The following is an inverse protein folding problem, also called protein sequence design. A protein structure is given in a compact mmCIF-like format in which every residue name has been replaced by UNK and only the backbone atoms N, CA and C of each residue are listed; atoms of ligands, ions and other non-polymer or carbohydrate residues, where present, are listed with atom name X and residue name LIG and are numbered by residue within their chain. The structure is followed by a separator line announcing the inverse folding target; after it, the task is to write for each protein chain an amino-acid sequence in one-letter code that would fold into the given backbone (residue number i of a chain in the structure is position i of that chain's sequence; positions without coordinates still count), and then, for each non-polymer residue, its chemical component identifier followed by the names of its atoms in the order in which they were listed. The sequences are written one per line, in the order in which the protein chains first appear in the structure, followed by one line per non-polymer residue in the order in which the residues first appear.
data_IF_334094952242
#
_entry.id   IF_334094952242
#
_cell.length_a   1.000
_cell.length_b   1.000
_cell.length_c   1.000
_cell.angle_alpha   90.00
_cell.angle_beta   90.00
_cell.angle_gamma   90.00
#
_symmetry.space_group_name_H-M   'P 1'
#
loop_
_entity.id
_entity.type
_entity.pdbx_description
1 polymer ?
#
# COMPACT_ATOMS: atom_id res chain seq x y z
N UNK A 1 42.65 33.12 -25.07
CA UNK A 1 41.69 32.61 -23.89
C UNK A 1 41.14 31.03 -23.81
N UNK A 2 42.14 30.22 -23.38
CA UNK A 2 42.11 28.66 -23.83
C UNK A 2 41.06 27.64 -23.14
N UNK A 3 40.20 27.18 -23.46
CA UNK A 3 38.95 26.59 -22.67
C UNK A 3 39.56 26.10 -21.56
N UNK A 4 40.99 25.00 -21.31
CA UNK A 4 41.39 25.13 -20.40
C UNK A 4 41.79 25.83 -19.12
N UNK A 5 42.07 27.49 -19.71
CA UNK A 5 42.00 27.87 -18.76
C UNK A 5 41.02 28.35 -18.00
N UNK A 6 39.66 28.40 -18.52
CA UNK A 6 38.43 28.83 -18.80
C UNK A 6 37.81 27.89 -17.44
N UNK A 7 38.42 26.40 -17.57
CA UNK A 7 37.52 24.92 -17.26
C UNK A 7 38.58 25.05 -15.63
N UNK A 8 39.94 25.47 -15.71
CA UNK A 8 40.68 25.44 -14.61
C UNK A 8 40.26 26.38 -13.47
N UNK A 9 39.85 27.85 -14.04
CA UNK A 9 39.45 28.91 -13.26
C UNK A 9 38.29 28.74 -12.99
N UNK A 10 37.23 27.89 -13.46
CA UNK A 10 35.70 27.77 -12.62
C UNK A 10 36.24 26.28 -11.89
N UNK A 11 37.16 25.37 -12.02
CA UNK A 11 36.65 24.64 -11.28
C UNK A 11 37.65 24.87 -9.68
N UNK A 12 38.75 25.85 -9.90
CA UNK A 12 39.14 26.47 -8.42
C UNK A 12 38.17 27.85 -7.65
N UNK A 13 37.00 28.32 -8.30
CA UNK A 13 36.61 29.25 -8.07
C UNK A 13 34.96 28.57 -7.45
N UNK A 14 34.78 27.26 -8.18
CA UNK A 14 33.96 26.28 -7.44
C UNK A 14 34.57 25.25 -5.80
N UNK A 15 36.01 25.21 -5.98
CA UNK A 15 36.55 24.51 -4.90
C UNK A 15 36.89 25.52 -4.05
N UNK A 16 37.17 26.72 -4.01
CA UNK A 16 37.25 27.76 -3.41
C UNK A 16 36.45 28.21 -1.89
N UNK A 17 35.16 28.46 -2.85
CA UNK A 17 34.17 29.12 -2.27
C UNK A 17 33.32 27.83 -1.24
N UNK A 18 33.85 26.30 -1.40
CA UNK A 18 32.50 25.57 -0.73
C UNK A 18 33.16 24.87 0.20
N UNK A 19 33.24 25.69 1.63
CA UNK A 19 33.32 24.56 2.95
C UNK A 19 32.50 23.37 2.41
N UNK A 20 33.70 22.44 3.07
CA UNK A 20 32.47 20.79 2.91
C UNK A 20 30.93 20.77 2.87
N UNK A 21 30.63 20.32 1.45
CA UNK A 21 29.04 20.42 1.48
C UNK A 21 28.29 19.23 2.31
N UNK A 22 27.93 19.43 3.45
CA UNK A 22 27.30 18.45 4.20
C UNK A 22 26.28 18.02 3.10
N UNK A 23 25.85 16.77 3.47
CA UNK A 23 25.38 15.63 2.70
C UNK A 23 23.91 15.95 2.80
N UNK A 24 23.67 16.53 3.80
CA UNK A 24 21.89 17.45 3.83
C UNK A 24 21.71 18.41 3.16
N UNK A 25 23.06 19.14 2.99
CA UNK A 25 22.25 20.27 2.11
C UNK A 25 22.40 20.13 0.23
N UNK A 26 23.13 18.85 0.33
CA UNK A 26 23.40 18.23 -0.97
C UNK A 26 22.55 17.67 -1.38
N UNK A 27 21.57 17.13 -0.89
CA UNK A 27 20.38 16.30 -0.78
C UNK A 27 18.83 17.25 -0.91
N UNK A 28 19.08 18.46 -0.26
CA UNK A 28 18.55 19.22 -0.52
C UNK A 28 18.31 19.90 -1.55
N UNK A 29 19.90 20.44 -1.91
CA UNK A 29 19.89 20.83 -3.43
C UNK A 29 19.24 20.06 -4.70
N UNK A 30 19.49 18.78 -4.64
CA UNK A 30 18.83 17.99 -5.49
C UNK A 30 17.13 17.92 -6.07
N UNK A 31 16.70 17.92 -4.39
CA UNK A 31 15.56 18.09 -4.27
C UNK A 31 14.73 19.41 -4.77
N UNK A 32 15.61 20.51 -4.88
CA UNK A 32 14.96 21.63 -5.34
C UNK A 32 15.36 21.83 -7.08
N UNK A 33 16.31 21.31 -7.46
CA UNK A 33 16.38 21.17 -9.00
C UNK A 33 16.08 20.28 -9.72
N UNK A 34 15.17 18.90 -9.00
CA UNK A 34 14.29 18.28 -9.18
C UNK A 34 12.68 19.54 -9.75
N UNK A 35 12.22 19.86 -8.77
CA UNK A 35 11.46 20.10 -8.80
C UNK A 35 11.38 21.64 -9.52
N UNK A 36 12.32 22.36 -9.77
CA UNK A 36 12.35 23.52 -10.70
C UNK A 36 12.21 22.39 -12.15
N UNK A 37 12.91 21.52 -12.71
CA UNK A 37 12.53 20.89 -13.63
C UNK A 37 11.22 20.39 -13.97
N UNK A 38 10.80 19.85 -12.92
CA UNK A 38 9.24 19.43 -12.93
C UNK A 38 8.15 20.68 -13.49
N UNK A 39 8.38 21.62 -12.61
CA UNK A 39 7.39 22.58 -13.07
C UNK A 39 7.71 23.77 -14.18
N UNK A 40 8.90 23.39 -15.27
CA UNK A 40 9.24 24.05 -16.82
C UNK A 40 8.57 23.09 -17.61
N UNK A 41 7.83 21.62 -17.44
CA UNK A 41 7.46 20.93 -18.49
C UNK A 41 6.17 20.84 -17.96
N UNK A 42 5.23 20.84 -16.75
CA UNK A 42 3.70 21.30 -16.99
C UNK A 42 3.06 22.49 -17.61
N UNK A 43 4.21 23.28 -17.66
CA UNK A 43 3.35 24.49 -18.61
C UNK A 43 3.37 24.49 -19.96
N UNK A 44 3.56 23.04 -20.55
CA UNK A 44 3.81 22.92 -22.06
C UNK A 44 2.61 22.13 -22.70
N UNK A 45 2.01 21.76 -21.78
CA UNK A 45 1.25 20.40 -21.64
C UNK A 45 -0.18 20.83 -21.60
N UNK A 46 -0.34 22.00 -21.17
CA UNK A 46 -1.73 22.64 -20.65
C UNK A 46 -2.91 23.04 -21.83
N UNK A 47 -2.30 22.82 -23.49
CA UNK A 47 -2.76 23.53 -24.58
C UNK A 47 -4.16 22.45 -25.34
N UNK A 48 -3.82 21.21 -24.67
CA UNK A 48 -4.58 20.23 -25.47
C UNK A 48 -5.68 19.22 -24.67
N UNK A 49 -5.86 19.34 -23.59
CA UNK A 49 -6.63 18.40 -22.64
C UNK A 49 -8.24 19.49 -22.46
N UNK A 50 -8.56 20.39 -23.11
CA UNK A 50 -9.76 21.14 -22.76
C UNK A 50 -10.84 20.92 -23.25
N UNK A 51 -10.61 19.81 -24.52
CA UNK A 51 -11.89 19.47 -25.71
C UNK A 51 -13.04 18.03 -25.05
N UNK A 52 -12.27 17.66 -24.40
CA UNK A 52 -12.57 15.96 -24.93
C UNK A 52 -13.47 15.50 -23.39
N UNK A 53 -13.45 16.30 -22.48
CA UNK A 53 -13.79 15.56 -20.74
C UNK A 53 -15.28 15.92 -20.45
N UNK A 54 -16.02 16.30 -21.15
CA UNK A 54 -17.39 16.50 -20.93
C UNK A 54 -18.53 15.48 -20.90
N UNK A 55 -18.34 14.09 -21.84
CA UNK A 55 -19.51 13.05 -22.19
C UNK A 55 -18.89 11.82 -22.04
N UNK A 56 -17.92 11.49 -21.12
CA UNK A 56 -17.62 10.40 -20.84
C UNK A 56 -17.80 9.49 -19.15
N UNK A 57 -18.23 10.10 -18.04
CA UNK A 57 -18.87 9.78 -16.86
C UNK A 57 -19.89 9.02 -16.38
N UNK A 58 -20.95 9.41 -17.70
CA UNK A 58 -22.43 8.85 -17.02
C UNK A 58 -22.75 7.46 -17.19
N UNK A 59 -22.03 7.08 -18.15
CA UNK A 59 -22.85 6.00 -19.05
C UNK A 59 -22.10 4.44 -18.30
N UNK A 60 -20.67 4.33 -16.86
CA UNK A 60 -20.75 3.44 -16.60
C UNK A 60 -21.07 2.94 -15.23
N UNK A 61 -22.39 3.52 -14.76
CA UNK A 61 -23.00 3.01 -13.69
C UNK A 61 -24.50 2.70 -13.67
N UNK A 62 -24.56 1.87 -15.15
CA UNK A 62 -25.95 1.40 -15.10
C UNK A 62 -26.21 0.00 -15.84
N UNK A 63 -25.03 -0.84 -15.75
CA UNK A 63 -24.77 -1.97 -16.23
C UNK A 63 -24.19 -3.22 -15.63
N UNK A 64 -24.96 -3.23 -15.04
CA UNK A 64 -25.02 -5.01 -14.83
C UNK A 64 -24.16 -5.76 -13.66
N UNK A 65 -24.62 -5.85 -12.24
CA UNK A 65 -23.91 -6.78 -11.46
C UNK A 65 -24.57 -7.91 -11.66
N UNK A 66 -23.86 -8.86 -12.41
CA UNK A 66 -23.90 -9.96 -12.31
C UNK A 66 -23.35 -10.84 -11.66
N UNK A 67 -24.45 -11.37 -10.71
CA UNK A 67 -24.19 -12.39 -9.23
C UNK A 67 -23.60 -13.79 -10.00
N UNK A 68 -21.93 -14.27 -9.85
CA UNK A 68 -21.43 -15.16 -10.13
C UNK A 68 -22.02 -16.65 -9.30
N UNK A 69 -22.74 -17.49 -9.15
CA UNK A 69 -23.04 -18.61 -8.52
C UNK A 69 -22.07 -19.56 -8.43
N UNK A 70 -21.98 -19.98 -7.19
CA UNK A 70 -20.60 -20.86 -6.69
C UNK A 70 -20.32 -21.60 -7.01
N UNK A 71 -19.61 -22.46 -7.92
CA UNK A 71 -19.41 -23.91 -8.51
C UNK A 71 -18.95 -24.85 -7.11
N UNK A 72 -20.20 -25.93 -7.22
CA UNK A 72 -19.89 -26.72 -6.36
C UNK A 72 -18.36 -27.56 -6.44
N UNK A 73 -17.48 -28.22 -5.75
CA UNK A 73 -16.38 -28.96 -6.18
C UNK A 73 -16.99 -30.51 -6.19
N UNK A 74 -16.31 -31.28 -6.93
CA UNK A 74 -16.35 -32.32 -7.01
C UNK A 74 -16.60 -33.63 -6.42
N UNK A 75 -17.68 -34.16 -6.05
CA UNK A 75 -17.65 -34.71 -4.85
C UNK A 75 -16.84 -36.69 -5.05
N UNK A 76 -15.71 -36.82 -4.15
CA UNK A 76 -15.24 -37.75 -4.79
C UNK A 76 -16.41 -38.89 -3.05
N UNK A 77 -16.60 -40.18 -3.36
CA UNK A 77 -17.29 -40.37 -2.59
C UNK A 77 -16.41 -41.85 -1.97
N UNK A 78 -16.24 -42.16 -0.80
CA UNK A 78 -15.70 -43.14 0.08
C UNK A 78 -17.02 -43.42 0.63
N UNK A 79 -17.35 -45.16 0.89
CA UNK A 79 -18.26 -45.60 1.62
C UNK A 79 -17.73 -45.90 2.87
N UNK A 80 -18.05 -45.59 4.18
CA UNK A 80 -17.75 -45.97 5.38
C UNK A 80 -19.14 -46.30 5.91
N UNK A 81 -18.89 -47.20 7.04
CA UNK A 81 -19.75 -47.84 7.88
C UNK A 81 -20.38 -47.24 8.94
N UNK A 82 -21.47 -47.64 9.55
CA UNK A 82 -22.19 -46.87 10.00
C UNK A 82 -21.32 -46.64 11.58
N UNK A 83 -20.97 -45.50 11.97
CA UNK A 83 -20.41 -45.17 13.59
C UNK A 83 -21.73 -44.41 14.40
N UNK A 84 -21.44 -44.76 15.64
CA UNK A 84 -22.49 -44.33 16.35
C UNK A 84 -22.20 -42.96 16.73
N UNK A 85 -23.56 -42.55 16.71
CA UNK A 85 -23.49 -41.02 17.35
C UNK A 85 -23.47 -40.71 18.40
N UNK A 86 -22.01 -40.21 18.92
CA UNK A 86 -22.12 -39.76 20.08
C UNK A 86 -22.93 -38.04 20.24
N UNK A 87 -23.66 -38.42 21.15
CA UNK A 87 -24.16 -37.36 22.24
C UNK A 87 -23.54 -35.79 22.82
N UNK A 88 -23.92 -34.80 21.78
CA UNK A 88 -23.41 -33.64 21.34
C UNK A 88 -23.12 -32.92 23.03
N UNK A 89 -21.76 -32.79 23.29
CA UNK A 89 -21.62 -32.04 24.30
C UNK A 89 -21.79 -30.96 24.37
N UNK A 90 -21.76 -30.15 25.13
CA UNK A 90 -22.27 -29.02 25.69
C UNK A 90 -21.21 -27.45 24.94
N UNK A 91 -21.38 -27.04 24.36
CA UNK A 91 -20.74 -26.02 23.87
C UNK A 91 -20.61 -25.20 25.04
N UNK A 92 -19.17 -24.92 25.72
CA UNK A 92 -19.10 -23.97 26.47
C UNK A 92 -19.58 -22.42 26.51
N UNK A 93 -20.08 -21.86 27.46
CA UNK A 93 -20.81 -20.49 27.28
C UNK A 93 -19.13 -19.67 27.23
N UNK A 94 -19.47 -18.46 25.84
CA UNK A 94 -18.53 -18.12 26.25
C UNK A 94 -18.18 -17.20 27.34
N UNK A 95 -16.74 -17.23 27.83
CA UNK A 95 -16.51 -16.72 28.71
C UNK A 95 -15.94 -15.05 28.55
N UNK A 96 -16.93 -14.18 29.10
CA UNK A 96 -16.93 -12.55 29.11
C UNK A 96 -15.70 -12.71 29.58
N UNK A 97 -15.10 -11.89 28.31
CA UNK A 97 -13.95 -11.10 28.25
C UNK A 97 -13.76 -10.05 29.77
N UNK A 98 -12.65 -10.46 30.73
CA UNK A 98 -12.87 -9.03 31.39
C UNK A 98 -13.04 -8.18 31.19
N UNK A 99 -13.92 -7.04 31.61
CA UNK A 99 -14.09 -5.59 31.09
C UNK A 99 -12.79 -4.77 31.88
N UNK A 100 -12.18 -4.59 30.82
CA UNK A 100 -10.73 -3.27 31.50
C UNK A 100 -11.59 -2.42 32.24
N UNK A 101 -10.97 -2.53 33.90
CA UNK A 101 -10.95 -1.66 34.74
C UNK A 101 -9.73 -0.83 34.91
N UNK A 102 -9.67 0.57 34.09
CA UNK A 102 -8.71 1.56 34.30
C UNK A 102 -8.64 2.50 33.72
N UNK A 103 -8.41 3.89 33.74
CA UNK A 103 -8.34 5.32 33.12
C UNK A 103 -8.15 4.66 31.71
N UNK A 104 -8.93 5.41 30.43
CA UNK A 104 -8.54 5.43 29.29
C UNK A 104 -7.67 6.03 29.15
N UNK A 105 -6.16 5.45 29.36
CA UNK A 105 -4.85 5.92 28.77
C UNK A 105 -4.09 5.56 27.49
N UNK A 106 -3.27 6.21 26.98
CA UNK A 106 -2.57 5.89 26.04
C UNK A 106 -1.13 5.03 26.81
N UNK A 107 -0.46 4.05 25.84
CA UNK A 107 0.71 3.24 26.76
C UNK A 107 1.74 3.43 26.05
N UNK A 108 3.31 3.48 26.51
CA UNK A 108 4.14 3.57 25.59
C UNK A 108 4.75 2.34 24.66
N UNK A 109 3.99 1.29 25.12
CA UNK A 109 4.08 -0.41 24.78
C UNK A 109 2.15 -0.98 24.66
N UNK A 110 2.31 -1.47 23.74
CA UNK A 110 0.88 -2.23 23.74
C UNK A 110 1.50 -3.89 23.24
N UNK A 111 0.95 -4.83 23.51
CA UNK A 111 1.43 -5.54 22.74
C UNK A 111 0.35 -6.53 21.92
N UNK A 112 0.19 -7.19 20.74
CA UNK A 112 -0.34 -7.74 19.88
C UNK A 112 -1.74 -8.24 20.55
N UNK A 113 -1.72 -8.91 21.18
CA UNK A 113 -2.65 -9.58 22.44
C UNK A 113 -3.69 -8.69 23.41
N UNK A 114 -2.75 -7.92 23.58
CA UNK A 114 -3.36 -6.26 24.09
C UNK A 114 -4.11 -5.55 23.35
N UNK A 115 -3.47 -5.52 21.62
CA UNK A 115 -4.16 -4.79 20.60
C UNK A 115 -5.30 -5.53 20.27
N UNK A 116 -5.72 -6.51 20.28
CA UNK A 116 -6.85 -7.69 19.84
C UNK A 116 -7.61 -7.38 20.69
N UNK A 117 -7.37 -7.84 21.91
CA UNK A 117 -8.30 -7.67 23.39
C UNK A 117 -9.11 -6.25 22.60
N UNK A 118 -8.29 -5.27 22.50
CA UNK A 118 -8.96 -3.55 22.48
C UNK A 118 -10.19 -3.59 21.56
N UNK A 119 -9.45 -4.14 20.25
CA UNK A 119 -10.27 -4.06 19.16
C UNK A 119 -11.25 -4.79 19.16
N UNK A 120 -11.69 -5.83 19.83
CA UNK A 120 -12.68 -6.96 20.10
C UNK A 120 -13.54 -6.25 21.17
N UNK A 121 -12.83 -5.54 22.17
CA UNK A 121 -13.63 -4.61 23.14
C UNK A 121 -13.04 -3.45 23.60
N UNK A 122 -13.18 -1.94 22.26
CA UNK A 122 -12.81 -0.79 22.62
C UNK A 122 -12.44 -0.09 24.05
N UNK A 123 -11.67 0.36 24.80
CA UNK A 123 -12.14 1.32 25.89
C UNK A 123 -12.64 2.53 25.85
N UNK A 124 -12.79 3.34 24.69
CA UNK A 124 -12.68 4.44 23.77
C UNK A 124 -13.94 5.02 23.88
N UNK A 125 -15.00 4.09 23.64
CA UNK A 125 -16.29 3.98 23.56
C UNK A 125 -16.52 4.44 22.34
N UNK A 126 -16.13 4.31 21.45
CA UNK A 126 -16.35 4.70 19.69
C UNK A 126 -16.57 3.44 19.09
N UNK A 127 -17.98 4.04 17.68
CA UNK A 127 -18.81 3.18 16.73
C UNK A 127 -18.20 3.77 15.54
N UNK A 128 -18.19 3.24 14.47
CA UNK A 128 -17.82 3.45 13.20
C UNK A 128 -19.01 3.02 12.35
N UNK A 129 -19.05 3.55 11.03
CA UNK A 129 -19.73 3.07 10.44
C UNK A 129 -19.02 3.62 8.78
N UNK A 130 -19.55 3.13 7.70
CA UNK A 130 -19.12 3.48 6.62
C UNK A 130 -19.23 4.79 6.32
N UNK A 131 -18.23 5.30 5.61
CA UNK A 131 -17.99 6.99 5.19
C UNK A 131 -19.09 7.49 4.67
N UNK A 132 -19.59 8.46 5.53
CA UNK A 132 -20.55 9.38 4.53
C UNK A 132 -20.35 10.88 4.43
N UNK A 133 -20.59 11.37 2.94
CA UNK A 133 -19.94 12.70 2.42
C UNK A 133 -20.90 13.82 3.30
N UNK A 134 -20.17 14.38 4.01
CA UNK A 134 -20.91 15.67 4.99
C UNK A 134 -20.16 17.02 4.27
N UNK A 135 -21.00 17.99 3.35
CA UNK A 135 -21.04 19.13 2.77
C UNK A 135 -21.29 19.69 3.46
N UNK A 136 -21.75 19.76 4.47
CA UNK A 136 -22.52 20.99 5.58
C UNK A 136 -21.21 20.91 6.70
N UNK A 137 -20.69 19.90 7.16
CA UNK A 137 -19.31 19.78 8.18
C UNK A 137 -18.55 20.33 7.04
N UNK A 138 -18.17 20.10 6.05
CA UNK A 138 -17.23 20.36 5.29
C UNK A 138 -16.62 21.87 4.89
N UNK A 139 -17.90 23.06 5.21
CA UNK A 139 -17.75 24.52 5.16
C UNK A 139 -17.50 24.90 6.99
N UNK A 140 -17.78 24.20 7.76
CA UNK A 140 -17.23 24.27 9.39
C UNK A 140 -15.69 23.67 9.84
N UNK A 141 -15.18 22.62 8.91
CA UNK A 141 -14.20 22.29 9.26
C UNK A 141 -13.04 22.86 8.58
N UNK A 142 -13.41 22.65 7.43
CA UNK A 142 -12.01 23.28 6.35
C UNK A 142 -11.96 24.57 6.33
N UNK A 143 -10.48 25.39 6.04
CA UNK A 143 -10.10 26.82 6.40
C UNK A 143 -10.86 27.23 4.85
N UNK A 144 -11.28 28.50 4.95
CA UNK A 144 -11.41 29.55 3.59
C UNK A 144 -10.64 29.26 2.44
N UNK A 145 -11.24 28.94 1.29
CA UNK A 145 -10.04 28.86 0.07
C UNK A 145 -9.27 27.29 0.06
N UNK A 146 -9.68 26.41 1.14
CA UNK A 146 -9.03 24.83 0.69
C UNK A 146 -10.10 24.36 -0.38
N UNK A 147 -9.46 23.91 -1.56
CA UNK A 147 -10.17 22.99 -2.54
C UNK A 147 -9.53 21.77 -2.27
N UNK A 148 -10.06 21.23 -2.97
CA UNK A 148 -9.71 19.89 -3.18
C UNK A 148 -9.80 18.99 -1.75
N UNK A 149 -10.27 18.87 -0.84
CA UNK A 149 -10.61 18.21 0.41
C UNK A 149 -12.10 17.80 0.37
N UNK A 150 -12.28 16.67 0.96
CA UNK A 150 -13.46 16.02 1.44
C UNK A 150 -13.98 15.53 2.74
N UNK A 151 -15.06 16.28 3.57
CA UNK A 151 -15.34 16.08 4.39
C UNK A 151 -16.21 14.59 4.35
N UNK A 152 -16.08 13.52 5.28
CA UNK A 152 -16.98 12.30 5.37
C UNK A 152 -16.97 12.37 7.20
N UNK A 153 -18.28 11.93 7.66
CA UNK A 153 -18.56 11.03 8.36
C UNK A 153 -18.11 9.70 8.61
N UNK A 154 -17.19 9.27 9.88
CA UNK A 154 -17.12 8.13 10.08
C UNK A 154 -17.61 7.74 10.98
N UNK A 155 -17.75 8.15 12.49
CA UNK A 155 -18.10 7.65 13.42
C UNK A 155 -18.65 8.59 14.44
N UNK A 156 -18.77 7.82 15.89
CA UNK A 156 -19.56 8.85 17.09
C UNK A 156 -18.61 8.56 18.11
N UNK A 157 -18.36 9.10 19.08
CA UNK A 157 -17.85 8.79 20.69
C UNK A 157 -18.15 9.45 21.37
N UNK A 158 -19.29 8.87 22.08
CA UNK A 158 -20.11 9.33 23.09
C UNK A 158 -21.38 10.38 22.34
N UNK A 159 -20.91 11.57 22.97
CA UNK A 159 -21.81 13.04 22.03
C UNK A 159 -20.82 13.18 20.60
N UNK A 160 -19.79 13.30 20.87
CA UNK A 160 -19.42 13.81 19.39
C UNK A 160 -19.32 12.87 18.21
N UNK A 161 -19.57 13.61 17.27
CA UNK A 161 -19.49 12.88 15.53
C UNK A 161 -17.72 13.26 15.86
N UNK A 162 -17.57 11.95 14.62
CA UNK A 162 -16.32 11.73 14.29
C UNK A 162 -16.22 11.74 12.78
N UNK A 163 -15.56 12.76 12.53
CA UNK A 163 -14.91 12.94 10.65
C UNK A 163 -13.85 12.82 10.10
N UNK A 164 -13.64 12.04 9.01
CA UNK A 164 -12.80 11.71 8.38
C UNK A 164 -12.52 13.11 7.31
N UNK A 165 -11.11 13.80 7.18
CA UNK A 165 -11.04 15.28 6.22
C UNK A 165 -9.91 14.08 5.32
N UNK A 166 -10.13 14.51 4.21
CA UNK A 166 -9.21 13.68 3.09
C UNK A 166 -9.16 14.78 2.07
N UNK A 167 -8.11 14.99 1.38
CA UNK A 167 -7.54 15.32 0.03
C UNK A 167 -8.40 14.16 -1.00
N UNK A 168 -8.75 15.39 -1.84
CA UNK A 168 -9.80 14.62 -2.91
C UNK A 168 -8.16 14.47 -4.28
N UNK A 169 -8.27 13.07 -4.18
CA UNK A 169 -7.21 12.84 -5.41
C UNK A 169 -7.45 12.98 -6.81
N UNK A 170 -8.86 13.28 -7.09
CA UNK A 170 -9.42 13.52 -8.18
C UNK A 170 -9.05 15.03 -8.64
N UNK A 171 -8.63 16.02 -7.88
CA UNK A 171 -8.94 17.08 -7.61
C UNK A 171 -7.24 17.21 -8.81
N UNK A 172 -6.08 16.61 -8.48
CA UNK A 172 -4.98 16.81 -8.82
C UNK A 172 -4.62 16.60 -10.51
N UNK A 173 -5.85 16.06 -11.30
CA UNK A 173 -5.92 15.80 -12.51
C UNK A 173 -4.44 14.84 -12.92
N UNK A 174 -4.18 13.69 -12.00
CA UNK A 174 -3.19 13.23 -11.99
C UNK A 174 -3.76 11.41 -11.21
N UNK A 175 -3.46 10.67 -11.84
CA UNK A 175 -3.90 8.91 -11.41
C UNK A 175 -3.38 8.63 -9.91
N UNK A 176 -2.78 9.69 -9.36
CA UNK A 176 -1.32 9.31 -8.30
C UNK A 176 -2.60 8.59 -6.84
N UNK A 177 -2.40 7.37 -6.65
CA UNK A 177 -2.64 7.13 -5.17
C UNK A 177 -2.45 7.41 -4.34
N UNK A 178 -1.36 8.43 -4.48
CA UNK A 178 -0.76 9.32 -2.87
C UNK A 178 -1.46 10.53 -3.03
N UNK A 179 -2.47 9.95 -1.64
CA UNK A 179 -3.09 11.68 -0.86
C UNK A 179 -1.69 11.84 -0.71
N UNK A 180 -0.77 13.15 -1.25
CA UNK A 180 0.24 13.84 -0.97
C UNK A 180 0.07 14.51 0.66
N UNK A 181 -0.84 14.49 1.28
CA UNK A 181 -1.38 15.63 2.20
C UNK A 181 -2.01 14.36 3.19
N UNK A 182 -2.55 13.05 3.11
CA UNK A 182 -2.83 11.86 3.70
C UNK A 182 -4.63 12.59 4.35
N UNK A 183 -4.66 11.74 5.32
CA UNK A 183 -6.31 12.14 6.13
C UNK A 183 -6.24 12.83 7.44
N UNK A 184 -7.18 13.27 7.65
CA UNK A 184 -7.22 13.61 9.48
C UNK A 184 -8.74 13.59 9.62
N UNK A 185 -8.49 13.20 11.39
CA UNK A 185 -9.69 12.63 12.03
C UNK A 185 -10.26 14.11 12.93
N UNK A 186 -10.97 14.53 13.04
CA UNK A 186 -11.69 15.46 13.35
C UNK A 186 -12.68 14.67 14.80
N UNK A 187 -13.27 15.32 15.77
CA UNK A 187 -14.49 15.53 16.62
C UNK A 187 -15.12 16.36 16.51
N UNK A 188 -16.02 16.62 16.75
CA UNK A 188 -16.93 17.74 17.02
C UNK A 188 -18.45 17.41 17.63
N UNK A 189 -18.61 18.21 18.67
CA UNK A 189 -19.57 18.52 19.56
C UNK A 189 -19.82 19.80 20.23
N UNK A 190 -20.78 19.57 21.20
CA UNK A 190 -21.69 21.10 21.37
C UNK A 190 -20.52 22.10 21.87
N UNK A 191 -19.07 21.79 22.40
CA UNK A 191 -18.13 22.25 22.88
C UNK A 191 -17.12 23.00 21.76
N UNK A 192 -17.15 22.43 20.80
CA UNK A 192 -16.50 22.71 19.19
C UNK A 192 -15.87 21.82 18.21
N UNK A 193 -14.93 21.89 17.56
CA UNK A 193 -14.54 20.78 16.48
C UNK A 193 -12.94 20.88 17.04
N UNK A 194 -12.59 19.81 17.14
CA UNK A 194 -10.91 18.98 17.53
C UNK A 194 -10.44 18.40 16.94
N UNK A 195 -9.24 18.48 16.30
CA UNK A 195 -8.23 18.21 15.20
C UNK A 195 -7.67 16.56 16.43
N UNK A 196 -8.13 15.45 16.10
CA UNK A 196 -7.34 14.32 16.32
C UNK A 196 -6.07 13.89 16.20
N UNK A 197 -4.76 14.42 16.59
CA UNK A 197 -3.79 14.36 16.01
C UNK A 197 -2.73 13.22 16.24
N UNK A 198 -3.21 12.01 17.37
CA UNK A 198 -2.26 11.46 17.95
C UNK A 198 -3.20 10.21 18.16
N UNK A 199 -4.34 9.47 16.74
CA UNK A 199 -5.45 8.71 17.00
C UNK A 199 -5.22 7.16 17.56
N UNK A 200 -4.09 6.54 17.29
CA UNK A 200 -3.30 5.26 18.04
C UNK A 200 -3.45 5.80 19.70
N UNK A 201 -3.82 4.43 20.31
CA UNK A 201 -3.76 4.18 21.47
C UNK A 201 -2.22 4.42 22.26
N UNK A 202 -1.17 4.08 21.24
CA UNK A 202 0.31 3.67 21.56
C UNK A 202 0.82 5.15 21.44
N UNK A 203 1.79 5.66 22.42
CA UNK A 203 2.42 6.85 22.16
C UNK A 203 3.54 7.10 21.37
N UNK A 204 3.88 5.63 20.88
CA UNK A 204 5.39 6.18 19.88
C UNK A 204 4.94 5.93 18.39
N UNK A 205 3.92 6.05 18.01
CA UNK A 205 2.93 6.01 16.77
C UNK A 205 2.79 7.48 16.19
N UNK A 206 3.18 7.44 14.92
CA UNK A 206 3.36 9.28 13.87
C UNK A 206 1.84 9.24 14.71
N UNK A 207 1.95 11.18 14.75
CA UNK A 207 0.74 12.16 15.54
C UNK A 207 1.16 13.18 14.15
N UNK A 208 -0.30 13.35 13.34
CA UNK A 208 -0.23 14.90 12.71
C UNK A 208 0.51 15.98 12.84
N UNK A 209 1.46 16.57 12.23
CA UNK A 209 2.58 17.62 12.52
C UNK A 209 1.29 18.61 12.38
N UNK A 210 1.53 19.95 13.09
CA UNK A 210 1.22 21.44 13.25
C UNK A 210 0.69 21.79 11.56
N UNK A 211 1.83 21.40 10.71
CA UNK A 211 1.73 21.99 9.53
C UNK A 211 0.64 21.33 8.46
N UNK A 212 0.40 20.12 8.82
CA UNK A 212 -0.64 19.45 7.87
C UNK A 212 -1.79 19.61 8.61
N UNK A 213 -2.36 20.28 9.82
CA UNK A 213 -3.94 21.11 10.30
C UNK A 213 -3.78 22.21 9.95
N UNK A 214 -3.07 22.73 9.13
CA UNK A 214 -3.07 23.89 8.61
C UNK A 214 -4.09 24.38 7.04
N UNK A 215 -4.97 22.91 7.00
CA UNK A 215 -6.21 22.78 5.87
C UNK A 215 -7.06 22.91 7.04
N UNK A 216 -7.71 22.48 8.33
CA UNK A 216 -8.44 22.99 9.26
C UNK A 216 -8.88 24.59 9.00
N UNK A 217 -10.31 24.65 9.89
CA UNK A 217 -10.74 25.88 9.99
C UNK A 217 -9.93 26.59 11.21
N UNK A 218 -9.57 27.98 11.19
CA UNK A 218 -8.95 28.31 12.61
C UNK A 218 -9.07 27.86 13.69
N UNK A 219 -10.90 27.72 14.07
CA UNK A 219 -11.61 27.52 15.35
C UNK A 219 -11.69 25.59 15.19
N UNK A 220 -10.85 24.94 14.43
CA UNK A 220 -10.52 23.19 14.98
C UNK A 220 -9.48 23.19 15.88
N UNK A 221 -9.53 23.05 17.09
CA UNK A 221 -8.61 22.97 18.43
C UNK A 221 -7.61 21.85 17.79
N UNK A 222 -6.45 22.28 18.36
CA UNK A 222 -5.64 20.62 18.19
C UNK A 222 -6.06 20.33 18.89
N UNK A 223 -6.22 18.66 18.96
CA UNK A 223 -6.17 17.72 20.29
C UNK A 223 -5.29 16.66 20.17
N UNK A 224 -4.17 16.35 21.06
CA UNK A 224 -3.02 16.10 21.69
C UNK A 224 -3.83 14.52 22.60
N UNK A 225 -5.08 14.69 23.53
CA UNK A 225 -5.38 13.81 24.32
C UNK A 225 -6.01 12.32 23.75
N UNK A 226 -7.27 12.92 22.66
CA UNK A 226 -8.23 12.03 22.01
C UNK A 226 -7.21 10.48 21.28
N UNK A 227 -7.56 9.60 21.47
CA UNK A 227 -7.21 8.43 20.31
C UNK A 227 -8.12 7.66 20.62
N UNK A 228 -8.02 6.08 19.96
CA UNK A 228 -9.03 5.19 19.59
C UNK A 228 -8.08 3.70 19.60
N UNK A 229 -8.90 2.91 20.52
CA UNK A 229 -8.63 1.79 20.70
C UNK A 229 -8.40 0.60 19.02
N UNK A 230 -9.43 1.26 18.41
CA UNK A 230 -9.71 0.51 17.05
C UNK A 230 -8.68 1.01 15.78
N UNK A 231 -8.29 2.19 16.20
CA UNK A 231 -7.09 2.56 15.02
C UNK A 231 -5.69 1.77 15.78
N UNK A 232 -5.47 1.63 16.94
CA UNK A 232 -4.40 1.07 16.94
C UNK A 232 -3.89 -0.43 16.29
N UNK A 233 -3.02 -0.48 14.98
CA UNK A 233 -2.81 -1.55 14.40
C UNK A 233 -1.54 -2.63 15.44
N UNK A 234 -1.87 -3.90 15.36
CA UNK A 234 -0.81 -4.54 16.23
C UNK A 234 0.21 -4.42 15.12
N UNK A 235 1.76 -4.85 15.81
CA UNK A 235 2.84 -4.97 15.25
C UNK A 235 3.38 -6.02 14.66
N UNK A 236 2.05 -7.15 14.73
CA UNK A 236 2.23 -7.99 13.99
C UNK A 236 1.10 -8.61 13.76
N UNK A 237 0.84 -9.66 12.09
CA UNK A 237 -0.23 -10.00 12.22
C UNK A 237 -0.41 -11.68 11.61
N UNK A 238 -0.40 -12.63 12.05
CA UNK A 238 -0.52 -13.74 11.69
C UNK A 238 -1.74 -14.57 10.79
N UNK A 239 -0.91 -14.52 9.61
CA UNK A 239 -2.08 -15.25 8.58
C UNK A 239 -1.89 -16.99 8.56
N UNK A 240 -0.86 -17.51 9.62
CA UNK A 240 -1.35 -19.20 9.50
C UNK A 240 0.64 -18.97 9.16
N UNK A 241 0.91 -20.06 8.89
CA UNK A 241 2.05 -20.89 8.99
C UNK A 241 2.98 -20.05 7.56
N UNK A 242 3.82 -19.63 8.45
CA UNK A 242 4.88 -19.57 7.75
C UNK A 242 4.75 -17.37 7.10
N UNK A 243 3.62 -17.34 7.22
CA UNK A 243 2.60 -15.36 7.04
C UNK A 243 2.58 -14.90 8.13
N UNK A 244 3.83 -14.15 8.37
CA UNK A 244 3.52 -13.21 9.29
C UNK A 244 3.93 -11.79 9.13
N UNK A 245 3.23 -11.02 9.06
CA UNK A 245 2.75 -9.62 8.31
C UNK A 245 3.72 -8.66 9.99
N UNK A 246 3.89 -7.24 9.49
CA UNK A 246 4.88 -6.41 10.42
C UNK A 246 3.61 -5.14 9.69
N UNK A 247 4.14 -4.03 10.70
CA UNK A 247 3.32 -2.82 10.56
C UNK A 247 4.34 -1.85 11.37
N UNK A 248 5.65 -2.38 11.52
CA UNK A 248 7.14 -1.65 11.65
C UNK A 248 7.10 -0.37 10.71
N UNK A 249 7.96 -0.84 9.81
CA UNK A 249 7.95 0.01 8.36
C UNK A 249 6.95 1.06 7.83
N UNK A 250 5.51 0.27 7.40
CA UNK A 250 4.34 1.41 7.53
C UNK A 250 4.05 2.07 8.88
N UNK A 251 4.39 2.16 9.81
CA UNK A 251 4.27 3.02 11.02
C UNK A 251 5.50 4.08 10.65
N UNK A 252 6.73 3.99 10.05
CA UNK A 252 7.63 4.84 10.37
C UNK A 252 7.63 5.61 8.77
N UNK A 253 6.83 5.22 7.89
CA UNK A 253 7.06 5.98 7.14
C UNK A 253 6.80 7.73 7.41
N UNK A 254 7.94 8.48 6.58
CA UNK A 254 7.83 9.48 6.82
C UNK A 254 7.26 10.65 6.44
N UNK A 255 6.01 10.06 5.50
CA UNK A 255 4.83 10.98 4.72
C UNK A 255 3.56 10.64 4.57
N UNK A 256 3.31 9.43 5.84
CA UNK A 256 2.06 9.23 6.37
C UNK A 256 1.62 10.47 7.73
N UNK A 257 0.36 10.61 7.11
CA UNK A 257 -0.65 11.80 7.71
C UNK A 257 -0.10 11.75 9.77
N UNK A 258 -0.99 10.23 9.73
CA UNK A 258 -0.61 9.94 11.14
C UNK A 258 -1.12 8.53 11.12
N UNK A 259 -0.32 7.38 12.12
CA UNK A 259 -0.43 5.84 11.75
C UNK A 259 -2.05 5.82 12.19
N UNK A 260 -2.20 4.88 11.63
CA UNK A 260 -3.96 4.29 11.83
C UNK A 260 -4.86 5.23 10.82
N UNK A 261 -4.70 6.14 10.58
CA UNK A 261 -5.19 6.71 9.09
C UNK A 261 -4.97 6.58 7.86
N UNK A 262 -6.00 6.84 6.88
CA UNK A 262 -5.87 5.71 5.38
C UNK A 262 -4.76 6.50 4.50
N UNK A 263 -4.58 5.93 3.48
CA UNK A 263 -3.47 6.70 2.89
C UNK A 263 -3.73 6.14 1.60
N UNK A 264 -4.69 5.87 0.94
CA UNK A 264 -5.78 5.73 0.05
C UNK A 264 -7.42 5.65 0.04
N UNK A 265 -8.15 6.86 0.06
CA UNK A 265 -9.09 7.08 0.04
C UNK A 265 -10.09 6.68 -1.22
N UNK A 266 -10.99 5.76 -1.16
CA UNK A 266 -11.39 5.00 -2.41
C UNK A 266 -11.44 3.71 -2.15
N UNK A 267 -12.72 2.93 -2.35
CA UNK A 267 -12.82 1.22 -2.45
C UNK A 267 -12.25 1.05 -3.35
N UNK A 268 -11.16 0.42 -3.14
CA UNK A 268 -10.37 -0.29 -4.52
C UNK A 268 -11.51 -1.21 -5.16
N UNK A 269 -11.14 -1.35 -6.74
CA UNK A 269 -12.73 -2.13 -7.24
C UNK A 269 -12.33 -3.82 -6.47
N UNK A 270 -11.87 -4.25 -5.73
CA UNK A 270 -12.02 -5.28 -5.25
C UNK A 270 -10.90 -5.79 -4.27
N UNK A 271 -11.64 -5.70 -2.54
CA UNK A 271 -10.76 -6.56 -1.81
C UNK A 271 -11.17 -7.28 -0.91
N UNK A 272 -9.96 -8.70 -0.97
CA UNK A 272 -10.21 -10.36 -0.20
C UNK A 272 -9.54 -10.29 1.06
N UNK A 273 -10.80 -10.78 2.66
CA UNK A 273 -10.51 -10.44 3.61
C UNK A 273 -9.00 -11.93 3.71
N UNK A 274 -8.14 -11.47 4.47
CA UNK A 274 -6.99 -12.63 4.56
C UNK A 274 -7.49 -12.94 6.29
N UNK A 275 -7.05 -12.26 6.79
CA UNK A 275 -7.38 -12.37 8.13
C UNK A 275 -8.27 -11.36 8.64
N UNK A 276 -9.38 -11.75 9.50
CA UNK A 276 -10.86 -11.32 10.18
C UNK A 276 -9.39 -10.51 11.60
N UNK A 277 -8.98 -9.50 11.97
CA UNK A 277 -8.61 -9.33 12.95
C UNK A 277 -10.04 -8.53 14.19
N UNK A 278 -11.49 -8.46 13.80
CA UNK A 278 -12.44 -7.81 14.72
C UNK A 278 -12.71 -6.71 13.06
N UNK A 279 -12.94 -4.90 14.06
CA UNK A 279 -12.98 -4.09 13.78
C UNK A 279 -11.94 -3.85 12.48
N UNK A 280 -10.74 -4.95 12.51
CA UNK A 280 -9.92 -4.06 11.28
C UNK A 280 -9.62 -5.89 10.84
N UNK A 281 -9.10 -5.52 9.06
CA UNK A 281 -8.45 -7.10 8.63
C UNK A 281 -7.36 -6.86 8.27
N UNK A 282 -6.79 -7.93 7.91
CA UNK A 282 -5.53 -7.60 6.76
C UNK A 282 -6.41 -8.25 5.50
N UNK A 283 -5.88 -7.57 4.04
CA UNK A 283 -6.74 -7.39 3.31
C UNK A 283 -5.64 -7.41 2.22
N UNK A 284 -6.10 -8.28 1.63
CA UNK A 284 -5.74 -8.17 -0.10
C UNK A 284 -6.28 -7.18 -1.11
N UNK A 285 -5.99 -6.40 -1.59
CA UNK A 285 -6.45 -4.90 -2.15
C UNK A 285 -6.49 -5.20 -3.61
N UNK A 286 -7.19 -5.59 -4.75
CA UNK A 286 -6.96 -5.41 -6.37
C UNK A 286 -5.93 -3.99 -6.16
N UNK A 287 -5.21 -3.92 -7.18
CA UNK A 287 -4.43 -3.08 -7.97
C UNK A 287 -4.57 -2.59 -9.24
N UNK A 288 -5.79 -1.79 -9.95
CA UNK A 288 -6.19 -1.90 -11.41
C UNK A 288 -5.11 -0.79 -11.64
N UNK A 289 -4.16 -1.33 -12.42
CA UNK A 289 -3.20 -0.74 -13.33
C UNK A 289 -3.47 0.52 -13.76
N UNK A 290 -2.81 1.62 -13.23
CA UNK A 290 -2.60 2.52 -13.77
C UNK A 290 -2.27 2.40 -15.66
N UNK A 291 -3.29 2.32 -16.33
CA UNK A 291 -3.51 2.22 -17.56
C UNK A 291 -2.41 3.04 -18.61
N UNK A 292 -1.00 2.63 -18.51
CA UNK A 292 0.01 2.98 -19.47
C UNK A 292 -0.64 3.06 -20.95
N UNK A 293 -0.82 4.79 -21.32
CA UNK A 293 -1.52 4.99 -22.62
C UNK A 293 -0.95 3.70 -23.57
N UNK A 294 -1.74 2.87 -24.08
CA UNK A 294 -1.11 2.03 -25.14
C UNK A 294 -0.71 0.52 -24.36
N UNK A 295 -0.12 0.49 -23.04
CA UNK A 295 0.19 -0.28 -23.06
C UNK A 295 -0.54 -1.78 -21.49
N UNK A 296 -1.03 -2.98 -22.50
CA UNK A 296 -1.97 -3.41 -22.34
C UNK A 296 -1.72 -4.44 -20.80
N UNK A 297 -2.46 -4.49 -19.23
CA UNK A 297 -1.51 -5.21 -18.56
C UNK A 297 -1.13 -6.88 -19.11
N UNK A 298 -0.18 -7.68 -18.14
CA UNK A 298 -0.16 -8.97 -18.86
C UNK A 298 -0.85 -10.01 -18.49
N UNK A 299 -1.68 -10.18 -19.24
CA UNK A 299 -3.12 -11.18 -19.46
C UNK A 299 -2.92 -12.15 -18.27
N UNK A 300 -4.47 -12.63 -17.80
CA UNK A 300 -4.31 -13.21 -16.60
C UNK A 300 -3.67 -13.35 -15.62
N UNK A 301 -2.54 -12.04 -15.23
CA UNK A 301 -2.47 -11.39 -14.01
C UNK A 301 -2.85 -10.53 -13.34
N UNK A 302 -3.25 -10.21 -11.89
CA UNK A 302 -4.04 -9.19 -11.50
C UNK A 302 -3.18 -8.99 -10.52
N UNK A 303 -2.77 -7.58 -10.35
CA UNK A 303 -1.85 -6.78 -9.45
C UNK A 303 -2.51 -6.79 -8.00
N UNK A 304 -1.87 -7.18 -6.96
CA UNK A 304 -2.09 -7.00 -5.06
C UNK A 304 -1.42 -5.61 -4.60
N UNK A 305 -1.79 -5.31 -3.39
CA UNK A 305 -1.16 -4.82 -2.06
C UNK A 305 -1.56 -5.51 -1.00
N UNK A 306 -1.40 -6.13 0.00
CA UNK A 306 -1.68 -6.29 1.49
C UNK A 306 -1.96 -4.61 1.90
N UNK A 307 -3.08 -4.65 2.31
CA UNK A 307 -3.60 -4.13 3.59
C UNK A 307 -4.23 -4.07 4.51
N UNK A 308 -4.06 -3.22 5.78
CA UNK A 308 -4.80 -2.92 7.44
C UNK A 308 -6.14 -2.55 6.60
N UNK A 309 -7.34 -2.61 6.48
CA UNK A 309 -8.74 -2.36 6.27
C UNK A 309 -9.22 -1.84 7.64
N UNK A 310 -9.37 -0.59 7.52
CA UNK A 310 -10.28 -0.09 9.17
C UNK A 310 -11.04 0.13 9.41
N UNK A 311 -11.87 0.71 10.70
CA UNK A 311 -13.18 -0.17 10.69
C UNK A 311 -14.14 0.75 10.06
N UNK A 312 -13.84 1.99 9.96
CA UNK A 312 -14.46 3.14 8.36
C UNK A 312 -14.35 2.26 6.96
N UNK A 313 -14.17 1.46 6.47
CA UNK A 313 -13.57 0.76 5.54
C UNK A 313 -12.34 0.85 4.87
N UNK A 314 -11.95 1.79 5.06
CA UNK A 314 -10.63 2.46 4.29
C UNK A 314 -9.23 1.65 4.54
N UNK A 315 -8.25 1.66 3.96
CA UNK A 315 -6.95 1.36 3.65
C UNK A 315 -5.51 1.84 4.48
N UNK A 316 -4.60 1.20 5.25
CA UNK A 316 -3.78 1.70 5.51
C UNK A 316 -2.51 0.14 4.58
N UNK A 317 -2.20 0.62 3.29
CA UNK A 317 -1.47 -0.22 2.36
C UNK A 317 -0.21 -0.35 3.34
N UNK A 318 0.45 -1.51 3.26
CA UNK A 318 1.66 -2.28 4.14
C UNK A 318 2.70 -2.27 3.14
N UNK A 319 4.01 -1.42 3.86
CA UNK A 319 5.17 -1.40 3.19
C UNK A 319 5.65 -2.67 3.02
N UNK A 320 6.77 -2.67 1.99
CA UNK A 320 7.51 -3.78 1.32
C UNK A 320 8.15 -4.73 2.62
N UNK A 321 8.42 -3.78 3.38
CA UNK A 321 9.53 -4.34 4.13
C UNK A 321 8.36 -5.04 5.20
N UNK A 322 7.37 -4.89 5.64
CA UNK A 322 6.39 -5.66 6.57
C UNK A 322 5.93 -6.97 5.72
N UNK A 323 5.85 -6.98 4.81
CA UNK A 323 5.22 -8.13 4.07
C UNK A 323 6.17 -9.22 4.48
N UNK A 324 5.78 -10.34 4.90
CA UNK A 324 6.89 -11.88 4.35
C UNK A 324 7.02 -12.32 3.06
N UNK A 325 7.88 -13.30 3.17
CA UNK A 325 8.66 -13.58 1.49
C UNK A 325 8.69 -12.62 0.28
N UNK A 326 8.63 -11.27 0.69
CA UNK A 326 9.07 -10.43 -0.07
C UNK A 326 10.78 -10.14 -0.34
N UNK A 327 11.10 -10.48 0.54
CA UNK A 327 12.83 -10.26 0.81
C UNK A 327 13.20 -11.39 -0.55
N UNK A 328 13.71 -10.77 -1.99
CA UNK A 328 14.38 -11.64 -2.81
C UNK A 328 15.85 -12.10 -2.58
N UNK A 329 16.42 -11.68 -1.82
CA UNK A 329 17.90 -12.01 -1.35
C UNK A 329 17.79 -12.96 0.03
N UNK A 330 16.73 -12.77 0.49
CA UNK A 330 16.27 -13.69 1.69
C UNK A 330 15.91 -15.25 1.02
N UNK A 331 15.86 -15.41 -0.10
CA UNK A 331 15.53 -16.69 -0.66
C UNK A 331 16.77 -17.29 -0.59
N UNK A 332 16.87 -18.40 -0.06
CA UNK A 332 17.70 -19.89 -0.17
C UNK A 332 17.21 -20.32 -0.98
N UNK A 333 18.28 -20.41 -2.24
CA UNK A 333 18.04 -20.83 -3.77
C UNK A 333 19.29 -22.72 -3.54
N UNK A 334 18.25 -23.48 -4.11
CA UNK A 334 18.07 -25.04 -4.15
C UNK A 334 19.88 -24.87 -5.34
N UNK A 335 20.04 -24.32 -5.95
CA UNK A 335 21.05 -24.33 -6.65
C UNK A 335 22.57 -23.63 -5.81
N UNK A 336 22.75 -23.18 -4.73
CA UNK A 336 23.38 -22.41 -3.89
C UNK A 336 23.97 -21.51 -4.15
N UNK A 337 22.98 -20.92 -5.51
CA UNK A 337 24.06 -19.64 -5.86
C UNK A 337 22.89 -18.08 -4.51
N UNK A 338 24.05 -17.80 -4.01
CA UNK A 338 23.49 -16.16 -3.29
C UNK A 338 23.09 -15.45 -4.53
N UNK A 339 22.15 -14.51 -4.55
CA UNK A 339 21.65 -13.38 -5.43
C UNK A 339 21.49 -12.39 -4.49
N UNK A 340 21.92 -10.92 -4.72
CA UNK A 340 21.46 -9.66 -3.78
C UNK A 340 20.90 -8.98 -4.75
N UNK A 341 19.85 -8.23 -4.44
CA UNK A 341 19.21 -7.13 -5.33
C UNK A 341 19.90 -5.88 -4.15
N UNK A 342 20.96 -5.06 -5.08
CA UNK A 342 21.23 -3.91 -4.46
C UNK A 342 20.28 -2.93 -4.33
N UNK A 343 19.43 -2.56 -5.21
CA UNK A 343 18.36 -1.73 -5.20
C UNK A 343 17.12 -1.67 -4.01
N UNK A 344 16.21 -2.82 -3.90
CA UNK A 344 15.68 -2.99 -2.72
C UNK A 344 15.39 -4.24 -2.71
N UNK A 345 15.48 -4.33 -1.37
CA UNK A 345 15.48 -5.12 -0.84
C UNK A 345 14.13 -6.62 -1.06
N UNK A 346 13.17 -5.42 -1.40
CA UNK A 346 11.05 -6.59 -1.81
C UNK A 346 11.25 -6.44 -3.11
N UNK A 347 9.94 -7.28 -3.78
CA UNK A 347 9.79 -7.37 -4.74
C UNK A 347 8.78 -6.70 -5.36
N UNK A 348 8.50 -6.54 -6.64
CA UNK A 348 7.39 -6.14 -7.39
C UNK A 348 6.26 -6.72 -8.58
N UNK A 349 5.40 -6.22 -8.58
CA UNK A 349 4.03 -7.19 -9.28
C UNK A 349 4.75 -7.04 -10.60
N UNK A 350 4.80 -8.57 -11.32
CA UNK A 350 4.61 -8.75 -12.52
C UNK A 350 3.75 -8.09 -13.74
N UNK A 351 2.57 -8.39 -12.90
CA UNK A 351 1.45 -8.10 -14.08
C UNK A 351 1.41 -6.38 -14.33
N UNK A 352 1.78 -5.50 -13.51
CA UNK A 352 1.77 -4.35 -13.98
C UNK A 352 2.56 -2.88 -13.71
N UNK A 353 2.40 -1.81 -14.06
CA UNK A 353 3.08 -0.42 -13.93
C UNK A 353 3.38 -0.18 -12.37
N UNK A 354 4.41 0.22 -11.95
CA UNK A 354 4.52 0.78 -10.02
C UNK A 354 6.07 1.70 -10.33
N UNK A 355 6.17 2.39 -9.88
CA UNK A 355 6.83 3.24 -9.56
C UNK A 355 7.44 3.17 -8.10
N UNK A 356 6.43 2.75 -7.30
CA UNK A 356 6.59 2.54 -5.99
C UNK A 356 6.01 1.17 -5.39
N UNK A 357 6.81 0.64 -4.39
CA UNK A 357 6.01 -0.17 -3.53
C UNK A 357 5.79 -1.91 -3.83
N UNK A 358 5.75 -2.39 -2.79
CA UNK A 358 6.06 -4.32 -3.11
C UNK A 358 4.47 -4.19 -3.58
N UNK A 359 4.22 -4.70 -4.51
CA UNK A 359 3.55 -5.53 -5.40
C UNK A 359 3.38 -6.86 -5.62
N UNK A 360 2.28 -7.84 -5.48
CA UNK A 360 2.58 -9.09 -5.83
C UNK A 360 1.28 -9.18 -7.55
N UNK A 361 1.41 -9.82 -7.81
CA UNK A 361 0.54 -10.77 -9.00
C UNK A 361 0.07 -11.95 -8.70
N UNK A 362 -1.30 -12.04 -8.69
CA UNK A 362 -2.10 -13.70 -8.96
C UNK A 362 -1.78 -14.15 -10.06
N UNK A 363 -2.36 -14.91 -10.25
CA UNK A 363 -2.47 -15.99 -11.43
C UNK A 363 -3.91 -16.46 -11.36
N UNK A 364 -4.93 -16.77 -11.72
CA UNK A 364 -6.16 -17.48 -11.55
C UNK A 364 -6.17 -18.30 -11.63
N UNK A 365 -5.39 -18.85 -13.40
CA UNK A 365 -4.79 -20.49 -13.88
C UNK A 365 -3.18 -20.88 -14.11
N UNK A 366 -3.19 -20.85 -12.67
CA UNK A 366 -1.77 -20.83 -12.00
C UNK A 366 -1.50 -22.43 -12.40
N UNK A 367 -0.97 -22.98 -13.57
CA UNK A 367 -0.57 -24.45 -13.88
C UNK A 367 1.08 -24.80 -12.99
N UNK A 368 0.87 -25.69 -12.45
CA UNK A 368 2.01 -25.75 -11.75
C UNK A 368 3.14 -26.65 -12.41
N UNK A 369 2.57 -27.29 -13.59
CA UNK A 369 3.43 -28.13 -14.20
C UNK A 369 4.82 -27.59 -15.21
N UNK A 370 4.19 -26.16 -15.23
CA UNK A 370 5.52 -25.52 -15.99
C UNK A 370 5.77 -24.37 -15.15
N UNK A 371 6.02 -24.64 -13.92
CA UNK A 371 6.39 -24.04 -13.00
C UNK A 371 7.30 -24.95 -11.78
N UNK A 372 8.70 -25.09 -11.40
CA UNK A 372 9.66 -25.66 -10.59
C UNK A 372 9.80 -25.38 -9.21
N UNK A 373 9.97 -26.07 -8.28
CA UNK A 373 10.40 -25.55 -7.32
C UNK A 373 12.22 -25.70 -7.27
N UNK A 374 12.43 -24.58 -6.68
CA UNK A 374 13.93 -23.76 -6.92
C UNK A 374 14.98 -23.06 -5.84
N UNK A 375 13.85 -22.83 -4.31
CA UNK A 375 14.07 -22.42 -3.30
C UNK A 375 13.03 -22.60 -2.12
N UNK A 376 13.41 -21.72 -0.71
CA UNK A 376 12.89 -21.74 0.43
C UNK A 376 13.27 -20.12 1.27
N UNK A 377 12.36 -19.49 1.27
CA UNK A 377 12.04 -18.26 1.69
C UNK A 377 12.53 -18.73 3.37
N UNK A 378 12.92 -16.88 3.89
CA UNK A 378 13.49 -17.19 5.12
C UNK A 378 12.51 -17.80 6.30
N UNK A 379 11.22 -17.83 6.18
CA UNK A 379 9.65 -18.16 6.99
C UNK A 379 9.48 -19.21 6.58
N UNK A 380 10.02 -20.30 5.41
CA UNK A 380 9.90 -21.59 5.09
C UNK A 380 9.03 -22.06 3.84
N UNK A 381 8.71 -20.86 3.11
CA UNK A 381 7.75 -21.18 1.92
C UNK A 381 8.84 -21.69 0.71
N UNK A 382 8.20 -22.81 0.40
CA UNK A 382 8.92 -22.98 -0.95
C UNK A 382 8.27 -22.20 -2.16
N UNK A 383 9.72 -21.95 -3.35
CA UNK A 383 9.39 -20.82 -3.97
C UNK A 383 9.30 -21.57 -5.25
N UNK A 384 8.94 -20.96 -6.13
CA UNK A 384 8.84 -21.89 -7.57
C UNK A 384 9.59 -21.10 -8.76
N UNK A 385 9.76 -21.18 -9.67
CA UNK A 385 10.39 -20.74 -11.04
C UNK A 385 9.89 -21.13 -12.12
N UNK A 386 10.03 -20.41 -13.08
CA UNK A 386 9.56 -21.30 -14.47
C UNK A 386 10.62 -22.29 -14.85
N UNK A 387 10.12 -23.32 -15.61
CA UNK A 387 10.78 -24.72 -15.94
C UNK A 387 12.11 -23.65 -17.34
N UNK A 388 12.82 -24.84 -17.22
CA UNK A 388 14.21 -24.15 -18.09
C UNK A 388 13.29 -23.92 -19.36
N UNK A 389 14.24 -22.82 -19.87
CA UNK A 389 13.03 -22.41 -21.05
C UNK A 389 12.04 -21.46 -21.28
N UNK A 390 11.38 -21.39 -20.01
CA UNK A 390 10.28 -20.30 -20.08
C UNK A 390 9.07 -21.08 -19.97
N UNK A 391 7.80 -20.24 -19.42
CA UNK A 391 6.70 -20.50 -19.54
C UNK A 391 6.11 -19.45 -20.32
N UNK A 392 4.87 -19.29 -20.62
CA UNK A 392 3.98 -18.11 -21.31
C UNK A 392 4.28 -16.79 -20.37
N UNK A 393 3.85 -17.07 -19.25
CA UNK A 393 3.67 -16.22 -18.27
C UNK A 393 5.20 -15.17 -18.03
N UNK A 394 6.17 -16.09 -17.73
CA UNK A 394 7.24 -15.40 -18.18
C UNK A 394 8.13 -14.79 -18.92
N UNK A 395 7.53 -15.32 -20.29
CA UNK A 395 7.62 -14.74 -21.63
C UNK A 395 6.68 -13.15 -21.39
N UNK A 396 5.69 -13.43 -21.23
CA UNK A 396 4.65 -11.72 -21.18
C UNK A 396 4.72 -10.77 -20.34
N UNK A 397 5.66 -11.71 -19.37
CA UNK A 397 5.94 -10.32 -18.06
C UNK A 397 7.30 -9.75 -18.41
N UNK A 398 8.10 -10.27 -18.98
CA UNK A 398 9.49 -9.45 -19.79
C UNK A 398 9.26 -9.16 -20.67
N UNK A 399 9.01 -9.40 -21.85
CA UNK A 399 8.23 -8.42 -22.79
C UNK A 399 7.08 -7.39 -22.54
N UNK A 400 6.42 -7.34 -21.25
CA UNK A 400 5.66 -6.29 -20.62
C UNK A 400 6.75 -5.09 -20.14
N UNK A 401 7.40 -5.49 -19.08
CA UNK A 401 8.58 -4.85 -18.16
C UNK A 401 9.43 -4.34 -19.44
N UNK A 402 9.96 -5.05 -20.82
CA UNK A 402 11.03 -4.54 -21.37
C UNK A 402 9.84 -3.26 -22.80
N UNK A 403 8.56 -3.35 -22.87
CA UNK A 403 8.00 -2.13 -23.59
C UNK A 403 8.43 -1.51 -22.70
N UNK A 404 7.58 -1.15 -21.31
CA UNK A 404 7.54 -0.02 -20.24
C UNK A 404 8.94 0.72 -20.57
N UNK A 405 9.88 -0.29 -20.78
CA UNK A 405 11.82 0.69 -20.38
C UNK A 405 11.61 1.46 -21.60
N UNK A 406 11.34 2.82 -21.26
CA UNK A 406 12.13 3.82 -22.42
C UNK A 406 13.10 4.59 -21.58
N UNK A 407 13.87 5.47 -22.67
CA UNK A 407 14.49 6.57 -22.26
C UNK A 407 15.58 7.18 -23.12
N UNK A 408 14.96 7.73 -24.34
CA UNK A 408 17.14 8.29 -24.79
C UNK A 408 17.93 9.34 -24.47
N UNK A 409 17.15 9.90 -23.58
CA UNK A 409 18.24 11.08 -22.48
C UNK A 409 19.16 10.51 -21.58
N UNK A 410 18.87 9.23 -21.48
CA UNK A 410 20.07 8.37 -20.62
C UNK A 410 20.88 7.47 -21.51
N UNK A 411 20.92 8.14 -23.05
CA UNK A 411 21.81 6.73 -23.72
C UNK A 411 21.43 5.38 -23.83
N UNK A 412 19.71 5.31 -24.08
CA UNK A 412 19.60 4.15 -24.86
C UNK A 412 19.68 3.16 -23.40
N UNK A 413 18.88 2.85 -22.46
CA UNK A 413 19.32 2.40 -21.72
C UNK A 413 18.10 0.82 -22.12
N UNK A 414 18.75 0.18 -23.04
CA UNK A 414 18.21 -1.57 -22.84
C UNK A 414 17.35 -1.85 -21.87
N UNK A 415 16.31 -2.79 -21.87
CA UNK A 415 15.56 -3.46 -20.19
C UNK A 415 17.13 -4.31 -20.11
N UNK A 416 16.87 -4.71 -18.71
CA UNK A 416 18.12 -5.18 -18.09
C UNK A 416 18.30 -6.87 -18.31
N UNK A 417 16.87 -7.17 -19.08
CA UNK A 417 17.03 -8.86 -19.13
C UNK A 417 16.62 -8.83 -20.73
N UNK A 418 17.73 -8.36 -21.51
CA UNK A 418 16.99 -7.98 -23.23
C UNK A 418 16.93 -9.78 -24.02
N UNK A 419 17.20 -10.77 -23.07
CA UNK A 419 16.75 -12.23 -23.47
C UNK A 419 15.85 -13.02 -22.39
N UNK A 420 14.97 -13.95 -22.77
CA UNK A 420 14.13 -14.63 -21.50
C UNK A 420 15.26 -15.46 -20.97
N UNK A 421 16.58 -16.05 -21.82
CA UNK A 421 17.90 -16.41 -21.25
C UNK A 421 18.33 -15.87 -19.99
N UNK A 422 18.54 -14.51 -19.87
CA UNK A 422 18.62 -13.89 -19.18
C UNK A 422 17.83 -13.45 -18.18
N UNK A 423 16.28 -13.39 -18.32
CA UNK A 423 15.59 -13.28 -17.43
C UNK A 423 15.63 -14.42 -16.56
N UNK A 424 15.58 -15.65 -17.04
CA UNK A 424 15.53 -16.70 -16.21
C UNK A 424 16.57 -16.79 -15.83
N UNK A 425 17.84 -17.09 -16.30
CA UNK A 425 19.42 -16.86 -15.48
C UNK A 425 19.17 -16.31 -14.05
N UNK A 426 18.29 -14.81 -14.15
CA UNK A 426 18.55 -14.17 -13.00
C UNK A 426 17.41 -14.39 -11.65
N UNK A 427 16.62 -15.42 -12.33
CA UNK A 427 15.12 -16.15 -11.24
C UNK A 427 14.53 -15.00 -11.15
N UNK A 428 14.78 -14.12 -12.39
CA UNK A 428 14.22 -12.55 -11.87
C UNK A 428 12.16 -12.54 -12.05
N UNK A 429 11.56 -13.54 -12.09
CA UNK A 429 10.57 -13.82 -11.97
C UNK A 429 10.04 -14.95 -10.99
N UNK A 430 9.52 -15.35 -9.44
CA UNK A 430 9.26 -16.39 -8.75
C UNK A 430 7.90 -16.41 -8.56
N UNK A 431 7.66 -17.35 -7.87
CA UNK A 431 5.86 -18.06 -7.52
C UNK A 431 6.27 -18.32 -5.76
N UNK A 432 5.01 -18.06 -5.21
CA UNK A 432 4.95 -18.65 -4.13
C UNK A 432 3.69 -18.77 -3.41
N UNK A 433 2.50 -19.99 -2.53
CA UNK A 433 1.84 -19.32 -2.13
C UNK A 433 1.16 -18.99 -1.31
N UNK A 434 0.70 -18.27 -1.54
CA UNK A 434 -0.22 -16.94 -0.36
C UNK A 434 -0.82 -17.71 0.98
N UNK A 435 -1.07 -16.97 1.97
CA UNK A 435 -2.02 -17.71 3.14
C UNK A 435 -3.29 -18.48 2.70
N UNK A 436 -3.74 -18.08 2.25
CA UNK A 436 -4.76 -17.98 0.92
C UNK A 436 -5.43 -19.79 0.35
N UNK A 437 -3.74 -19.92 0.10
CA UNK A 437 -3.47 -21.18 -1.21
C UNK A 437 -3.23 -20.21 -2.70
N UNK A 438 -3.71 -19.30 -2.70
CA UNK A 438 -3.66 -18.51 -3.68
C UNK A 438 -2.27 -18.33 -4.80
N UNK A 439 -1.96 -18.52 -6.11
CA UNK A 439 -0.27 -18.50 -6.20
C UNK A 439 -0.11 -16.82 -6.33
N UNK A 440 0.75 -16.29 -5.86
CA UNK A 440 0.88 -15.16 -6.17
C UNK A 440 2.68 -15.17 -6.99
N UNK A 441 2.49 -14.09 -7.49
CA UNK A 441 3.85 -14.44 -8.65
C UNK A 441 4.24 -12.86 -8.49
N UNK A 442 5.81 -12.87 -7.92
CA UNK A 442 6.65 -11.82 -7.50
C UNK A 442 7.83 -11.70 -8.65
N UNK A 443 8.04 -10.40 -8.58
CA UNK A 443 9.16 -9.80 -10.21
C UNK A 443 10.44 -8.78 -9.05
N UNK A 444 11.90 -9.74 -9.62
CA UNK A 444 13.17 -9.01 -8.86
C UNK A 444 12.93 -7.66 -9.32
N UNK A 445 13.36 -6.75 -8.27
CA UNK A 445 12.78 -5.05 -7.73
C UNK A 445 13.44 -4.60 -9.23
N UNK A 446 15.29 -4.59 -9.90
CA UNK A 446 16.02 -4.57 -11.00
C UNK A 446 15.51 -4.92 -12.47
N UNK A 447 14.24 -5.51 -12.19
CA UNK A 447 13.55 -6.91 -13.38
C UNK A 447 12.33 -6.13 -13.63
N UNK A 448 11.82 -4.73 -12.96
CA UNK A 448 11.03 -3.57 -13.33
C UNK A 448 11.46 -2.89 -14.61
N UNK A 449 10.28 -2.63 -15.15
CA UNK A 449 10.83 -1.45 -16.40
C UNK A 449 11.40 0.07 -15.80
N UNK A 450 12.35 0.27 -16.44
CA UNK A 450 13.31 1.51 -16.17
C UNK A 450 12.55 2.72 -16.64
N UNK A 451 11.25 3.34 -16.08
CA UNK A 451 10.97 4.16 -16.11
C UNK A 451 11.62 5.27 -15.34
N UNK A 452 11.94 6.86 -16.07
CA UNK A 452 12.48 7.60 -15.52
C UNK A 452 12.14 8.64 -14.40
N UNK A 453 10.51 7.95 -14.33
CA UNK A 453 9.75 8.50 -12.71
C UNK A 453 9.79 7.58 -11.77
N UNK A 454 10.89 6.88 -12.34
CA UNK A 454 10.66 5.78 -11.13
C UNK A 454 11.82 5.74 -10.47
N UNK A 455 13.33 6.03 -11.55
CA UNK A 455 14.63 6.58 -10.89
C UNK A 455 14.59 7.94 -10.24
#
# INVERSE_FOLDING_TARGET
MNLDELLSRAYDELTGGTDAIDERALTRVRGVTRRARLRRHAVTSVGAVAAVGVLGVGAAYALGRGDAAPVPPATQTPTTAPSSDPTPTPTPAPSLAPTPQGPVERAAEIDDASVLARLAAPRTGETWHDPVRDDTARAALLAPGTSGWTVYAVGARGAASVYLVVEDATAHGSTAPFLYRGALLVERDEDGARAVRCPSARTGDPCVTPDELGVLADDVEPDDATFYDSLTLPATIDAGPGWSFRTASTRELPYAPAYGLPLQFGQPDATWDVVDLGPLALVLTDETPDAVEGVEPVEGLRSHRYAVRLPFGTLVVLEGADQPNAAFDAITWDDGVLRADDQRPYSAAPGAFTCDSLQLSTQADFDAGTWRAAGTTAEGQQVYLPVAGGNDVSRAVREYQSSLSWGEDLGGGSYRYPTDEDFLAANALWALQGPDGTWQLRLRYDAQSAVFECS
#
